data_IF_590966720284
#
_entry.id   IF_590966720284
#
_cell.length_a   1.000
_cell.length_b   1.000
_cell.length_c   1.000
_cell.angle_alpha   90.00
_cell.angle_beta   90.00
_cell.angle_gamma   90.00
#
_symmetry.space_group_name_H-M   'P 1'
#
loop_
_entity.id
_entity.type
_entity.pdbx_description
1 polymer ?
#
# COMPACT_ATOMS: atom_id res chain seq x y z
N UNK A 1 17.66 6.43 4.95
CA UNK A 1 17.39 7.22 3.87
C UNK A 1 17.34 8.49 4.21
N UNK A 2 16.22 9.39 4.02
CA UNK A 2 16.07 10.54 3.87
C UNK A 2 16.59 10.91 5.21
N UNK A 3 16.69 9.91 6.06
CA UNK A 3 16.91 10.73 7.24
C UNK A 3 18.21 10.80 7.64
N UNK A 4 18.73 9.89 7.27
CA UNK A 4 20.54 10.03 7.32
C UNK A 4 21.21 10.88 6.64
N UNK A 5 20.92 10.99 5.40
CA UNK A 5 21.07 11.81 4.38
C UNK A 5 21.24 13.38 5.37
N UNK A 6 20.04 13.47 5.49
CA UNK A 6 19.76 15.00 6.50
C UNK A 6 20.56 15.04 7.67
N UNK A 7 21.05 14.23 7.86
CA UNK A 7 21.96 13.88 9.81
C UNK A 7 23.06 14.20 9.19
N UNK A 8 23.75 13.99 8.18
CA UNK A 8 25.48 14.61 7.93
C UNK A 8 25.43 16.10 7.88
N UNK A 9 23.90 16.96 7.25
CA UNK A 9 24.22 17.79 6.31
C UNK A 9 24.09 18.59 7.32
N UNK A 10 23.54 18.09 8.52
CA UNK A 10 23.25 19.14 9.60
C UNK A 10 24.10 19.53 10.77
N UNK A 11 24.89 20.35 10.08
CA UNK A 11 25.68 20.07 11.31
C UNK A 11 24.69 21.56 11.92
N UNK A 12 24.31 21.91 11.52
CA UNK A 12 23.15 22.78 12.54
C UNK A 12 22.01 22.19 12.91
N UNK A 13 21.54 22.51 13.67
CA UNK A 13 20.21 21.82 14.31
C UNK A 13 19.01 22.47 13.24
N UNK A 14 18.94 23.99 12.60
CA UNK A 14 18.27 24.65 11.69
C UNK A 14 18.22 23.14 10.95
N UNK A 15 19.08 22.81 10.07
CA UNK A 15 18.68 21.98 8.39
C UNK A 15 18.45 20.74 8.75
N UNK A 16 18.51 20.53 9.87
CA UNK A 16 17.80 18.75 10.44
C UNK A 16 16.53 19.27 10.87
N UNK A 17 16.28 19.90 11.29
CA UNK A 17 14.68 20.88 11.89
C UNK A 17 13.64 20.50 10.50
N UNK A 18 14.56 21.44 9.73
CA UNK A 18 13.45 21.83 8.73
C UNK A 18 13.42 20.05 7.78
N UNK A 19 14.21 19.48 7.58
CA UNK A 19 14.20 18.24 6.93
C UNK A 19 13.26 17.41 7.52
N UNK A 20 13.25 17.37 9.16
CA UNK A 20 11.94 16.51 10.10
C UNK A 20 10.67 16.98 9.86
N UNK A 21 10.60 18.24 9.56
CA UNK A 21 9.42 18.73 8.97
C UNK A 21 8.90 18.65 7.57
N UNK A 22 10.05 17.95 6.43
CA UNK A 22 9.54 18.03 5.10
C UNK A 22 9.05 16.65 5.46
N UNK A 23 9.65 15.46 6.40
CA UNK A 23 9.34 14.56 6.71
C UNK A 23 7.69 14.05 6.84
N UNK A 24 7.54 15.07 8.09
CA UNK A 24 6.40 14.40 8.47
C UNK A 24 5.44 15.39 7.68
N UNK A 25 5.55 16.19 6.71
CA UNK A 25 4.77 16.58 5.82
C UNK A 25 4.42 15.69 4.08
N UNK A 26 5.10 14.26 4.59
CA UNK A 26 5.11 13.36 3.62
C UNK A 26 4.00 13.28 3.45
N UNK A 27 3.40 12.88 2.53
CA UNK A 27 2.37 12.18 1.85
C UNK A 27 1.93 11.25 2.40
N UNK A 28 0.35 10.88 2.65
CA UNK A 28 -0.30 9.73 2.94
C UNK A 28 -0.27 8.70 1.74
N UNK A 29 -0.96 8.06 2.34
CA UNK A 29 -1.08 6.57 0.86
C UNK A 29 -2.21 7.27 -0.09
N UNK A 30 -1.86 7.02 -1.22
CA UNK A 30 -3.15 7.56 -1.93
C UNK A 30 -4.65 6.75 -2.15
N UNK A 31 -5.37 7.99 -2.09
CA UNK A 31 -6.73 6.76 -2.27
C UNK A 31 -7.63 6.70 -3.27
N UNK A 32 -8.31 5.96 -3.54
CA UNK A 32 -8.65 5.37 -4.70
C UNK A 32 -10.00 5.23 -4.09
N UNK A 33 -11.27 5.50 -4.82
CA UNK A 33 -13.06 5.24 -4.44
C UNK A 33 -13.24 3.80 -5.54
N UNK A 34 -13.58 2.98 -5.28
CA UNK A 34 -13.95 1.40 -5.57
C UNK A 34 -14.88 1.44 -5.92
N UNK A 35 -15.50 0.41 -7.12
CA UNK A 35 -16.41 0.61 -8.32
C UNK A 35 -17.93 0.87 -7.30
N UNK A 36 -17.69 0.24 -6.24
CA UNK A 36 -19.56 0.70 -5.58
C UNK A 36 -19.78 2.04 -5.09
N UNK A 37 -18.62 3.20 -5.10
CA UNK A 37 -18.41 4.17 -5.35
C UNK A 37 -19.09 4.89 -3.90
N UNK A 38 -18.57 4.04 -2.93
CA UNK A 38 -18.01 4.75 -1.85
C UNK A 38 -17.06 3.73 -1.04
N UNK A 39 -16.39 2.77 -1.06
CA UNK A 39 -15.29 2.30 -0.62
C UNK A 39 -13.82 2.94 -0.93
N UNK A 40 -13.57 3.17 0.18
CA UNK A 40 -12.26 4.15 -0.10
C UNK A 40 -10.81 2.96 -0.17
N UNK A 41 -9.93 2.67 -1.00
CA UNK A 41 -8.77 1.76 -0.60
C UNK A 41 -7.76 2.49 -1.22
N UNK A 42 -6.57 2.68 -0.05
CA UNK A 42 -5.68 3.13 0.24
C UNK A 42 -4.06 2.06 -0.47
N UNK A 43 -3.30 2.97 -0.82
CA UNK A 43 -2.51 2.68 -1.57
C UNK A 43 -1.17 3.07 -1.40
N UNK A 44 0.10 2.65 -0.79
CA UNK A 44 1.24 3.08 0.10
C UNK A 44 1.84 2.97 -1.80
N UNK A 45 2.66 4.13 -1.66
CA UNK A 45 3.75 4.27 -2.71
C UNK A 45 5.03 4.34 -2.51
N UNK A 46 5.44 3.77 -1.44
CA UNK A 46 7.09 3.59 -1.11
C UNK A 46 6.96 2.99 0.32
N UNK A 47 8.16 1.81 0.99
CA UNK A 47 8.31 1.13 2.09
C UNK A 47 7.65 1.95 2.97
N UNK A 48 7.81 3.12 3.47
CA UNK A 48 7.24 3.73 4.41
C UNK A 48 6.12 3.95 5.18
N UNK A 49 5.68 4.28 3.45
CA UNK A 49 4.16 4.70 3.89
C UNK A 49 2.91 2.96 3.62
N UNK A 50 4.12 1.93 2.78
CA UNK A 50 3.49 0.04 3.04
C UNK A 50 3.62 0.65 4.29
N UNK A 51 4.30 0.65 4.88
CA UNK A 51 4.77 0.14 6.66
C UNK A 51 3.35 0.63 7.34
N UNK A 52 3.43 2.26 7.17
CA UNK A 52 2.26 3.26 8.03
C UNK A 52 1.12 2.27 7.78
N UNK A 53 0.62 2.01 6.14
CA UNK A 53 -0.90 1.98 6.25
C UNK A 53 -1.17 -0.09 7.10
N UNK A 54 0.13 -0.68 6.57
CA UNK A 54 -0.18 -2.40 7.08
C UNK A 54 -0.29 -2.34 8.43
N UNK A 55 0.16 -1.49 9.04
CA UNK A 55 0.66 -1.78 10.74
C UNK A 55 0.03 -0.43 11.93
N UNK A 56 -0.43 0.44 11.16
CA UNK A 56 -0.87 1.44 11.69
C UNK A 56 -2.32 1.74 11.12
N UNK A 57 -3.00 2.01 10.15
CA UNK A 57 -3.81 2.61 9.54
C UNK A 57 -4.80 1.48 9.47
N UNK A 58 -4.56 0.36 8.87
CA UNK A 58 -5.47 -0.98 8.96
C UNK A 58 -5.76 -1.43 9.72
N UNK A 59 -7.23 -1.72 10.02
CA UNK A 59 -7.50 -1.65 11.38
C UNK A 59 -8.01 -3.41 11.20
N UNK A 60 -9.12 -4.42 12.30
CA UNK A 60 -9.36 -5.52 12.38
C UNK A 60 -9.79 -5.87 11.37
N UNK A 61 -9.78 -6.81 10.39
CA UNK A 61 -10.69 -7.39 9.19
C UNK A 61 -10.88 -6.89 8.10
N UNK A 62 -10.21 -5.32 8.06
CA UNK A 62 -9.84 -4.94 6.36
C UNK A 62 -9.14 -5.74 5.99
N UNK A 63 -9.01 -5.56 4.68
CA UNK A 63 -8.28 -7.01 4.06
C UNK A 63 -7.05 -5.87 3.33
N UNK A 64 -6.04 -6.38 2.93
CA UNK A 64 -4.90 -6.57 2.44
C UNK A 64 -4.73 -7.36 1.03
N UNK A 65 -3.90 -6.27 0.00
CA UNK A 65 -3.06 -6.98 -0.84
C UNK A 65 -1.79 -6.53 -1.85
N UNK A 66 -1.26 -7.16 -2.38
CA UNK A 66 0.09 -7.11 -2.83
C UNK A 66 0.08 -7.92 -3.99
N UNK A 67 0.85 -7.53 -4.84
CA UNK A 67 1.08 -8.60 -5.98
C UNK A 67 2.02 -9.53 -5.43
N UNK A 68 2.08 -11.06 -6.17
CA UNK A 68 2.57 -12.20 -5.54
C UNK A 68 3.89 -12.70 -5.60
N UNK A 69 5.25 -12.62 -4.48
CA UNK A 69 6.26 -12.47 -4.82
C UNK A 69 6.80 -11.33 -5.68
N UNK A 70 6.30 -10.30 -6.10
CA UNK A 70 7.05 -9.18 -6.64
C UNK A 70 6.84 -7.95 -5.88
N UNK A 71 7.78 -7.31 -6.05
CA UNK A 71 7.63 -5.39 -5.44
C UNK A 71 6.51 -5.03 -6.02
N UNK A 72 6.08 -4.49 -4.70
CA UNK A 72 4.91 -3.51 -5.32
C UNK A 72 4.03 -2.85 -3.80
N UNK A 73 3.19 -1.84 -4.24
CA UNK A 73 2.23 -1.24 -3.11
C UNK A 73 1.69 -2.52 -2.30
N UNK A 74 1.40 -1.65 -1.19
CA UNK A 74 0.58 -2.55 -0.43
C UNK A 74 -0.78 -1.79 -0.68
N UNK A 75 -2.01 -2.19 -0.38
CA UNK A 75 -3.35 -1.88 -0.49
C UNK A 75 -4.13 -2.59 0.03
N UNK A 76 -5.23 -1.71 0.83
CA UNK A 76 -6.03 -1.95 2.03
C UNK A 76 -7.52 -1.07 1.84
N UNK A 77 -8.59 -2.42 1.52
CA UNK A 77 -9.97 -1.68 1.51
C UNK A 77 -10.02 -1.06 2.70
N UNK A 78 -10.51 -0.11 2.75
CA UNK A 78 -11.04 0.57 4.84
C UNK A 78 -12.35 0.41 4.65
N UNK A 79 -12.93 0.63 5.87
CA UNK A 79 -14.29 0.93 6.50
C UNK A 79 -15.28 0.02 5.65
N UNK A 80 -14.75 -1.49 5.31
CA UNK A 80 -15.38 -1.88 4.78
C UNK A 80 -15.15 -3.36 5.07
N UNK A 81 -16.14 -4.05 5.97
CA UNK A 81 -15.37 -5.60 6.49
C UNK A 81 -16.12 -6.43 5.72
N UNK A 82 -16.51 -5.90 4.35
CA UNK A 82 -17.42 -7.19 3.50
C UNK A 82 -17.70 -6.58 2.38
N UNK A 83 -16.54 -6.24 1.67
CA UNK A 83 -16.47 -5.80 0.18
C UNK A 83 -16.95 -6.90 -0.82
N UNK A 84 -17.89 -6.29 -1.91
CA UNK A 84 -18.05 -7.36 -2.83
C UNK A 84 -16.94 -7.49 -3.44
N UNK A 85 -17.54 -9.21 -4.05
CA UNK A 85 -15.94 -8.85 -5.18
C UNK A 85 -15.46 -8.35 -6.26
N UNK A 86 -16.60 -7.43 -6.59
CA UNK A 86 -16.01 -5.75 -7.79
C UNK A 86 -15.29 -5.02 -6.74
N UNK A 87 -15.58 -4.81 -5.22
CA UNK A 87 -14.49 -4.21 -5.06
C UNK A 87 -13.12 -4.78 -4.53
N UNK A 88 -12.97 -6.50 -4.16
CA UNK A 88 -11.78 -7.08 -3.92
C UNK A 88 -11.13 -6.98 -5.37
N UNK A 89 -11.92 -7.12 -6.56
CA UNK A 89 -10.82 -6.69 -7.66
C UNK A 89 -10.46 -5.68 -7.83
N UNK A 90 -11.50 -4.63 -7.48
CA UNK A 90 -10.41 -3.41 -7.88
C UNK A 90 -9.26 -2.99 -7.07
N UNK A 91 -9.30 -3.37 -5.88
CA UNK A 91 -8.12 -3.50 -4.99
C UNK A 91 -7.11 -4.69 -5.05
N UNK A 92 -6.85 -5.48 -5.55
CA UNK A 92 -6.08 -6.40 -6.33
C UNK A 92 -5.56 -5.50 -7.94
N UNK A 93 -6.38 -5.36 -8.65
CA UNK A 93 -5.91 -4.53 -9.51
C UNK A 93 -5.12 -3.15 -9.42
N UNK A 94 -5.16 -2.09 -8.61
CA UNK A 94 -4.75 -1.41 -7.92
C UNK A 94 -3.15 -1.93 -7.20
N UNK A 95 -3.29 -3.18 -6.68
CA UNK A 95 -2.25 -3.87 -6.36
C UNK A 95 -0.95 -4.40 -7.51
N UNK A 96 -1.56 -4.89 -8.60
CA UNK A 96 -1.21 -5.45 -9.45
C UNK A 96 -0.71 -4.15 -10.68
N UNK A 97 -1.26 -3.04 -10.51
CA UNK A 97 -0.77 -1.78 -11.10
C UNK A 97 0.52 -1.26 -10.39
N UNK A 98 0.36 -0.85 -9.31
CA UNK A 98 1.20 -0.59 -8.25
C UNK A 98 2.55 -1.77 -8.23
N UNK A 99 2.63 -2.47 -9.11
CA UNK A 99 4.01 -3.74 -8.84
C UNK A 99 4.77 -3.34 -10.20
N UNK A 100 5.56 -4.32 -9.52
CA UNK A 100 6.42 -4.64 -11.34
C UNK A 100 6.07 -5.41 -12.20
N UNK A 101 5.05 -5.93 -12.05
CA UNK A 101 4.08 -6.76 -13.00
C UNK A 101 3.12 -5.62 -13.95
N UNK A 102 3.22 -4.70 -13.85
CA UNK A 102 1.66 -3.72 -14.21
C UNK A 102 1.42 -3.99 -15.32
N UNK A 103 2.59 -4.67 -16.47
CA UNK A 103 2.05 -4.24 -17.88
C UNK A 103 1.88 -5.93 -18.25
N UNK A 104 1.76 -7.18 -17.08
CA UNK A 104 1.35 -8.24 -17.19
C UNK A 104 0.09 -8.51 -17.37
N UNK A 105 -0.63 -9.29 -17.76
CA UNK A 105 -1.99 -10.54 -17.84
C UNK A 105 -1.92 -11.30 -16.91
N UNK A 106 -2.54 -10.87 -16.21
CA UNK A 106 -3.03 -12.19 -15.89
C UNK A 106 -2.20 -11.87 -14.03
N UNK A 107 -2.33 -11.23 -13.46
CA UNK A 107 -1.07 -10.97 -12.26
C UNK A 107 -1.54 -11.31 -10.93
N UNK A 108 -0.92 -11.98 -10.59
CA UNK A 108 -1.28 -12.78 -9.65
C UNK A 108 -1.07 -11.74 -8.42
N UNK A 109 -2.20 -12.14 -7.27
CA UNK A 109 -2.03 -11.07 -6.15
C UNK A 109 -2.84 -11.63 -4.99
N UNK A 110 -2.26 -11.30 -3.70
CA UNK A 110 -2.26 -12.41 -2.65
C UNK A 110 -3.59 -11.44 -1.72
N UNK A 111 -4.29 -11.95 -1.73
CA UNK A 111 -5.39 -10.95 -0.37
C UNK A 111 -5.51 -11.70 1.01
N UNK A 112 -5.25 -11.08 2.15
CA UNK A 112 -5.42 -11.58 3.44
C UNK A 112 -6.04 -10.82 4.71
N UNK A 113 -6.44 -10.68 5.45
CA UNK A 113 -6.92 -9.65 6.45
C UNK A 113 -5.35 -9.19 6.74
N UNK A 114 -5.61 -7.48 7.02
CA UNK A 114 -4.10 -7.05 7.30
C UNK A 114 -3.97 -7.59 8.85
N UNK A 115 -4.59 -8.01 9.91
CA UNK A 115 -3.94 -8.32 11.14
C UNK A 115 -3.45 -9.21 11.19
N UNK A 116 -3.05 -10.26 10.00
CA UNK A 116 -2.67 -11.00 10.21
C UNK A 116 -1.52 -11.57 9.49
N UNK A 117 -0.88 -10.03 9.35
CA UNK A 117 0.90 -9.76 8.80
C UNK A 117 1.36 -10.06 9.86
N UNK A 118 2.43 -9.97 9.27
CA UNK A 118 3.54 -10.28 10.42
C UNK A 118 4.63 -9.53 9.89
N UNK A 119 5.21 -8.88 10.63
CA UNK A 119 6.78 -8.06 10.25
C UNK A 119 7.66 -8.71 11.11
N UNK A 120 8.83 -9.26 10.02
CA UNK A 120 9.72 -10.02 10.73
C UNK A 120 10.76 -9.41 11.25
N UNK A 121 11.45 -10.06 12.19
CA UNK A 121 12.05 -9.85 13.48
C UNK A 121 13.50 -9.22 12.27
N UNK A 122 13.31 -7.02 13.48
CA UNK A 122 14.65 -7.14 11.95
C UNK A 122 14.27 -6.54 10.97
N UNK A 123 13.19 -6.63 10.39
CA UNK A 123 12.52 -6.50 9.12
C UNK A 123 12.69 -4.50 8.35
N UNK A 124 12.74 -4.72 7.34
CA UNK A 124 12.69 -3.54 6.81
C UNK A 124 11.41 -2.77 6.45
N UNK A 125 11.09 -1.66 6.76
CA UNK A 125 9.88 -1.20 5.81
C UNK A 125 8.99 -1.70 5.17
N UNK A 126 8.15 -1.90 5.26
CA UNK A 126 7.04 -2.54 3.57
C UNK A 126 7.53 -4.32 3.64
N UNK A 127 8.05 -5.21 4.66
CA UNK A 127 8.28 -6.11 4.78
C UNK A 127 7.26 -7.18 5.55
N UNK A 128 6.88 -7.61 5.22
CA UNK A 128 5.78 -8.37 6.16
C UNK A 128 5.88 -10.09 5.76
N UNK A 129 5.30 -10.92 6.24
CA UNK A 129 5.41 -12.64 6.36
C UNK A 129 3.89 -12.98 6.46
N UNK A 130 2.93 -13.47 6.15
CA UNK A 130 1.84 -13.94 6.31
C UNK A 130 1.69 -15.58 5.41
N UNK A 131 0.43 -16.06 5.96
CA UNK A 131 -0.03 -17.64 5.46
C UNK A 131 -1.87 -17.28 5.73
N UNK A 132 -1.92 -18.41 5.25
CA UNK A 132 -3.65 -18.13 4.51
C UNK A 132 -4.05 -17.64 3.82
N UNK A 133 -3.46 -16.24 2.73
CA UNK A 133 -3.63 -16.18 1.57
C UNK A 133 -4.66 -16.80 0.81
N UNK A 134 -5.26 -15.82 0.43
CA UNK A 134 -5.89 -15.66 -0.87
C UNK A 134 -5.67 -15.17 -2.33
N UNK A 135 -5.49 -16.29 -3.40
CA UNK A 135 -4.70 -15.73 -4.97
C UNK A 135 -5.71 -15.21 -5.64
N UNK A 136 -5.70 -13.79 -6.18
CA UNK A 136 -6.90 -13.13 -7.25
C UNK A 136 -5.84 -13.27 -8.57
N UNK A 137 -6.69 -13.48 -9.70
CA UNK A 137 -5.40 -13.15 -11.39
C UNK A 137 -6.29 -11.99 -11.33
N UNK A 138 -5.72 -10.82 -12.06
CA UNK A 138 -6.20 -9.42 -12.54
C UNK A 138 -5.21 -9.20 -13.38
N UNK A 139 -6.35 -8.27 -14.49
CA UNK A 139 -5.02 -7.81 -15.35
C UNK A 139 -5.83 -6.48 -15.47
N UNK A 140 -4.29 -5.44 -14.79
CA UNK A 140 -4.56 -4.02 -14.65
C UNK A 140 -4.90 -3.50 -15.62
N UNK A 141 -5.07 -2.23 -15.79
CA UNK A 141 -5.13 -1.46 -16.95
C UNK A 141 -5.21 -0.26 -16.57
N UNK A 142 -4.73 0.78 -16.54
CA UNK A 142 -4.07 2.51 -16.73
C UNK A 142 -5.38 3.10 -16.98
N UNK A 143 -6.60 2.84 -17.58
CA UNK A 143 -7.66 3.42 -17.69
C UNK A 143 -8.28 3.64 -16.30
N UNK A 144 -8.81 2.13 -15.99
CA UNK A 144 -9.62 1.85 -14.94
C UNK A 144 -9.22 2.70 -13.61
N UNK A 145 -7.45 2.28 -13.38
CA UNK A 145 -6.61 2.93 -12.61
C UNK A 145 -7.07 4.28 -12.13
N UNK A 146 -6.87 4.93 -13.16
CA UNK A 146 -6.92 6.43 -13.47
C UNK A 146 -8.31 6.98 -12.61
N UNK A 147 -9.60 6.33 -13.13
CA UNK A 147 -10.91 6.63 -12.99
C UNK A 147 -11.25 6.51 -11.64
N UNK A 148 -10.41 5.73 -10.60
CA UNK A 148 -10.25 5.50 -9.18
C UNK A 148 -10.33 6.78 -8.68
N UNK A 149 -8.88 6.72 -8.49
CA UNK A 149 -7.85 8.02 -8.46
C UNK A 149 -8.97 9.26 -7.90
N UNK A 150 -8.56 9.40 -6.31
CA UNK A 150 -9.36 10.55 -5.63
C UNK A 150 -7.82 11.54 -5.16
N UNK A 151 -8.77 12.59 -5.91
CA UNK A 151 -7.81 13.83 -5.23
C UNK A 151 -7.55 14.29 -3.89
#
# INVERSE_FOLDING_TARGET
EIDEIREELIETGYLKRRHREKIHKRQKPERYLATDGKTIILVGKNNLQNDELTFKMAKKGELWFHAKDIPGSHVVITDNLDPSDEVKTDAAELAAYFSKARHSNLVQVDMIEAKKLHKPTGGKPGFVTYRGQKTLRVTPTEEKIKTMKIN
#
